data_IF_926724265123
#
_entry.id   IF_926724265123
#
_cell.length_a   1.000
_cell.length_b   1.000
_cell.length_c   1.000
_cell.angle_alpha   90.00
_cell.angle_beta   90.00
_cell.angle_gamma   90.00
#
_symmetry.space_group_name_H-M   'P 1'
#
loop_
_entity.id
_entity.type
_entity.pdbx_description
1 polymer ?
#
# COMPACT_ATOMS: atom_id res chain seq x y z
N UNK A 1 -7.93 19.07 8.44
CA UNK A 1 -6.52 18.39 7.41
C UNK A 1 -6.73 18.08 6.42
N UNK A 2 -6.90 18.40 5.36
CA UNK A 2 -7.59 18.08 3.77
C UNK A 2 -6.14 17.94 3.45
N UNK A 3 -5.84 16.49 3.33
CA UNK A 3 -4.28 16.23 3.17
C UNK A 3 -3.83 14.83 3.30
N UNK A 4 -3.75 14.68 4.15
CA UNK A 4 -3.29 12.96 4.64
C UNK A 4 -4.90 12.02 4.41
N UNK A 5 -3.57 11.19 3.37
CA UNK A 5 -4.70 9.73 2.87
C UNK A 5 -4.15 8.53 4.07
N UNK A 6 -5.35 8.00 4.44
CA UNK A 6 -4.57 6.73 5.51
C UNK A 6 -5.29 5.67 4.35
N UNK A 7 -4.54 4.28 4.04
CA UNK A 7 -4.87 3.02 3.43
C UNK A 7 -4.93 2.18 4.60
N UNK A 8 -6.31 1.24 4.87
CA UNK A 8 -6.20 0.75 6.46
C UNK A 8 -6.39 -0.96 5.40
N UNK A 9 -6.11 -1.71 5.22
CA UNK A 9 -6.39 -3.08 5.07
C UNK A 9 -6.41 -4.13 6.08
N UNK A 10 -7.60 -4.73 6.00
CA UNK A 10 -8.00 -6.35 6.63
C UNK A 10 -8.68 -7.20 6.00
N UNK A 11 -8.76 -8.56 6.97
CA UNK A 11 -9.41 -9.37 5.86
C UNK A 11 -10.59 -9.34 6.67
N UNK A 12 -12.10 -9.15 5.67
CA UNK A 12 -13.21 -9.27 5.72
C UNK A 12 -13.78 -10.50 5.86
N UNK A 13 -15.12 -10.72 6.59
CA UNK A 13 -15.27 -12.10 7.22
C UNK A 13 -16.90 -12.19 6.56
N UNK A 14 -17.81 -11.01 6.42
CA UNK A 14 -19.24 -10.80 5.43
C UNK A 14 -18.43 -10.34 4.20
N UNK A 15 -19.02 -10.52 3.02
CA UNK A 15 -18.82 -10.19 1.30
C UNK A 15 -20.19 -9.17 1.56
N UNK A 16 -19.03 -7.61 0.83
CA UNK A 16 -20.45 -7.04 0.83
C UNK A 16 -20.62 -6.70 -0.25
N UNK A 17 -22.10 -6.20 -0.55
CA UNK A 17 -22.82 -6.27 -2.03
C UNK A 17 -22.33 -5.91 -3.09
N UNK A 18 -21.56 -4.50 -2.69
CA UNK A 18 -20.88 -3.71 -3.77
C UNK A 18 -19.26 -3.97 -3.82
N UNK A 19 -18.33 -4.00 -4.90
CA UNK A 19 -17.23 -4.34 -5.16
C UNK A 19 -16.53 -3.16 -4.68
N UNK A 20 -16.90 -2.01 -4.19
CA UNK A 20 -16.43 -0.81 -3.62
C UNK A 20 -17.75 -0.03 -3.11
N UNK A 21 -17.86 1.24 -2.46
CA UNK A 21 -18.63 1.79 -1.41
C UNK A 21 -17.52 3.15 -0.63
N UNK A 22 -18.43 4.16 -0.99
CA UNK A 22 -17.92 5.10 -0.50
C UNK A 22 -18.89 6.21 0.47
N UNK A 23 -18.25 6.41 1.31
CA UNK A 23 -18.96 7.39 2.96
C UNK A 23 -17.98 8.74 2.36
N UNK A 24 -19.27 9.51 2.65
CA UNK A 24 -18.92 11.62 2.31
C UNK A 24 -19.14 11.67 3.88
N UNK A 25 -18.04 12.12 4.86
CA UNK A 25 -18.53 13.06 5.86
C UNK A 25 -17.96 14.18 5.78
N UNK A 26 -18.24 14.90 6.65
CA UNK A 26 -18.15 16.40 6.55
C UNK A 26 -16.27 16.47 6.76
N UNK A 27 -16.00 15.68 8.11
CA UNK A 27 -14.53 15.63 8.14
C UNK A 27 -13.89 14.77 7.39
N UNK A 28 -14.20 13.52 6.80
CA UNK A 28 -13.46 12.80 5.98
C UNK A 28 -14.33 11.87 5.04
N UNK A 29 -13.59 11.23 4.15
CA UNK A 29 -14.15 10.19 3.22
C UNK A 29 -13.63 8.69 3.32
N UNK A 30 -14.16 7.95 3.20
CA UNK A 30 -13.71 6.81 2.92
C UNK A 30 -14.34 6.13 1.77
N UNK A 31 -13.22 5.12 0.78
CA UNK A 31 -13.87 4.45 0.09
C UNK A 31 -12.97 3.15 0.47
N UNK A 32 -13.98 1.87 0.81
CA UNK A 32 -13.99 0.83 0.57
C UNK A 32 -14.39 -0.38 -0.21
N UNK A 33 -13.37 -1.44 -0.65
CA UNK A 33 -12.83 -1.93 -1.87
C UNK A 33 -13.01 -3.70 -1.18
N UNK A 34 -13.75 -4.50 -1.66
CA UNK A 34 -13.84 -5.74 -1.38
C UNK A 34 -12.56 -6.56 -2.25
N UNK A 35 -11.96 -7.68 -1.88
CA UNK A 35 -11.05 -8.18 -2.13
C UNK A 35 -11.09 -9.99 -2.13
N UNK A 36 -11.16 -10.20 -3.47
CA UNK A 36 -11.19 -12.05 -2.90
C UNK A 36 -10.59 -13.10 -3.42
N UNK A 37 -9.27 -12.72 -3.60
CA UNK A 37 -8.11 -13.44 -4.28
C UNK A 37 -6.91 -13.44 -2.67
N UNK A 38 -6.57 -14.37 -1.84
CA UNK A 38 -5.43 -14.04 -1.25
C UNK A 38 -4.32 -12.81 -1.39
N UNK A 39 -3.97 -11.99 -0.68
CA UNK A 39 -3.11 -11.01 -0.64
C UNK A 39 -3.04 -10.09 -1.98
N UNK A 40 -4.72 -10.27 -2.40
CA UNK A 40 -4.96 -9.35 -3.47
C UNK A 40 -5.01 -7.67 -3.15
N UNK A 41 -4.94 -7.71 -1.51
CA UNK A 41 -5.10 -6.15 -0.90
C UNK A 41 -3.45 -6.21 -0.46
N UNK A 42 -2.25 -6.27 -0.79
CA UNK A 42 -1.00 -6.57 0.09
C UNK A 42 -0.92 -4.84 -0.74
N UNK A 43 0.10 -4.04 0.19
CA UNK A 43 0.72 -3.11 -0.22
C UNK A 43 1.74 -3.18 -0.68
N UNK A 44 2.06 -2.09 -1.83
CA UNK A 44 3.48 -2.16 -2.41
C UNK A 44 4.65 -1.50 -0.85
N UNK A 45 5.46 -2.43 -0.92
CA UNK A 45 6.05 -1.97 0.43
C UNK A 45 7.41 -0.90 -0.20
N UNK A 46 7.58 -0.63 -1.59
CA UNK A 46 9.18 -0.60 -1.98
C UNK A 46 9.16 0.92 -1.86
N UNK A 47 9.71 1.58 -0.71
CA UNK A 47 9.65 3.40 -1.10
C UNK A 47 10.96 3.30 -1.52
N UNK A 48 11.28 4.27 -2.53
CA UNK A 48 12.55 5.43 -3.05
C UNK A 48 13.79 5.06 -2.03
N UNK A 49 13.34 5.23 -0.83
CA UNK A 49 14.49 4.56 0.31
C UNK A 49 15.45 3.32 0.27
N UNK A 50 14.51 2.69 0.05
CA UNK A 50 14.81 0.81 -0.06
C UNK A 50 15.84 0.88 -1.70
N UNK A 51 15.09 1.63 -2.38
CA UNK A 51 15.59 1.39 -3.74
C UNK A 51 17.27 2.29 -3.87
N UNK A 52 16.86 3.49 -3.38
CA UNK A 52 18.02 3.88 -2.85
C UNK A 52 19.57 2.73 -2.17
N UNK A 53 19.49 2.56 -0.86
CA UNK A 53 20.13 1.09 -0.39
C UNK A 53 20.20 0.36 -1.47
N UNK A 54 19.48 -0.04 -1.98
CA UNK A 54 19.93 -1.58 -2.82
C UNK A 54 21.29 -0.80 -3.91
N UNK A 55 20.74 0.51 -4.34
CA UNK A 55 21.35 0.98 -5.43
C UNK A 55 23.54 1.36 -4.55
N UNK A 56 23.19 1.81 -3.36
CA UNK A 56 24.15 2.02 -2.59
C UNK A 56 25.23 0.65 -2.24
N UNK A 57 24.62 -0.83 -2.34
CA UNK A 57 24.95 -1.99 -1.69
C UNK A 57 25.59 -2.66 -2.40
N UNK A 58 24.73 -2.84 -4.03
CA UNK A 58 25.41 -3.19 -5.13
C UNK A 58 27.01 -2.19 -5.78
N UNK A 59 26.68 -1.03 -5.86
CA UNK A 59 27.68 -0.26 -5.96
C UNK A 59 29.26 -0.51 -5.05
N UNK A 60 28.79 -0.59 -3.84
CA UNK A 60 29.80 -1.24 -2.99
C UNK A 60 30.28 -2.73 -3.20
N UNK A 61 29.76 -4.00 -3.36
CA UNK A 61 29.72 -5.05 -3.79
C UNK A 61 30.87 -5.04 -5.25
N UNK A 62 30.56 -4.39 -6.57
CA UNK A 62 30.97 -4.26 -7.52
C UNK A 62 31.97 -3.76 -7.49
N UNK A 63 32.51 -2.87 -6.68
CA UNK A 63 33.60 -2.39 -5.98
C UNK A 63 34.58 -2.71 -5.38
N UNK A 64 33.87 -3.79 -4.30
CA UNK A 64 34.94 -4.92 -3.63
C UNK A 64 35.14 -6.05 -4.76
N UNK A 65 34.40 -6.19 -5.44
CA UNK A 65 34.84 -7.48 -6.36
C UNK A 65 35.62 -6.74 -7.62
N UNK A 66 36.03 -5.89 -8.00
CA UNK A 66 36.94 -5.36 -9.01
C UNK A 66 38.26 -4.80 -8.36
#
# INVERSE_FOLDING_TARGET
FRGDERVIRSCGYEEYKNECYKTVLEEYTTKVCTCKEDGCNIGTCIDKSILLLLCSVTTHVIFLHK
#
